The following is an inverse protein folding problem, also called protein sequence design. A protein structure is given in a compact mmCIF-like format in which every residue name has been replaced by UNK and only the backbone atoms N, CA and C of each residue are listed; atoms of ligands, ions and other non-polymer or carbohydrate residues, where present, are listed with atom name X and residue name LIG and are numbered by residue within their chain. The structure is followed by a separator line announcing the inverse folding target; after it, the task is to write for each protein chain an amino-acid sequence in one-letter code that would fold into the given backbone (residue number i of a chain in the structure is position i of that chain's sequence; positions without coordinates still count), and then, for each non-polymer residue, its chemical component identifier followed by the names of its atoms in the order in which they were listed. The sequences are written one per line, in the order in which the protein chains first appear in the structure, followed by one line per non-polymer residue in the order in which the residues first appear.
data_IF_577007963831
#
_entry.id   IF_577007963831
#
_cell.length_a   1.000
_cell.length_b   1.000
_cell.length_c   1.000
_cell.angle_alpha   90.00
_cell.angle_beta   90.00
_cell.angle_gamma   90.00
#
_symmetry.space_group_name_H-M   'P 1'
#
loop_
_entity.id
_entity.type
_entity.pdbx_description
1 polymer ?
#
# COMPACT_ATOMS: atom_id res chain seq x y z
N UNK A 1 75.66 -37.99 2.86
CA UNK A 1 74.91 -37.52 3.95
C UNK A 1 74.43 -36.11 3.45
N UNK A 2 73.05 -36.27 3.00
CA UNK A 2 72.59 -34.93 2.97
C UNK A 2 71.17 -35.06 2.44
N UNK A 3 70.59 -36.10 2.11
CA UNK A 3 69.35 -36.43 1.40
C UNK A 3 67.97 -36.78 2.31
N UNK A 4 68.04 -36.26 3.93
CA UNK A 4 67.23 -36.46 4.84
C UNK A 4 66.54 -34.96 4.84
N UNK A 5 67.57 -33.77 5.27
CA UNK A 5 66.95 -32.39 5.28
C UNK A 5 65.98 -31.48 4.92
N UNK A 6 66.00 -32.14 3.30
CA UNK A 6 64.26 -31.14 2.44
C UNK A 6 63.28 -32.36 2.63
N UNK A 7 63.21 -33.27 2.88
CA UNK A 7 62.49 -34.03 3.45
C UNK A 7 61.88 -34.10 4.84
N UNK A 8 62.57 -33.89 5.91
CA UNK A 8 62.50 -32.77 7.04
C UNK A 8 61.67 -31.62 7.25
N UNK A 9 62.30 -30.69 6.52
CA UNK A 9 61.75 -29.20 6.30
C UNK A 9 60.28 -29.53 5.67
N UNK A 10 60.04 -29.88 4.24
CA UNK A 10 58.44 -30.13 4.28
C UNK A 10 57.63 -31.08 4.71
N UNK A 11 58.04 -32.13 5.40
CA UNK A 11 57.01 -32.49 6.73
C UNK A 11 57.22 -31.74 8.12
N UNK A 12 58.06 -30.52 8.78
CA UNK A 12 57.28 -29.88 9.25
C UNK A 12 56.45 -28.62 8.31
N UNK A 13 56.83 -28.27 7.10
CA UNK A 13 55.96 -27.18 6.89
C UNK A 13 54.07 -28.12 6.64
N UNK A 14 54.27 -29.25 6.07
CA UNK A 14 52.67 -30.18 6.45
C UNK A 14 51.96 -29.72 7.75
N UNK A 15 53.32 -29.91 8.69
CA UNK A 15 52.63 -30.08 9.95
C UNK A 15 52.24 -28.94 10.60
N UNK A 16 52.77 -27.91 9.96
CA UNK A 16 52.56 -26.66 10.71
C UNK A 16 51.21 -26.09 9.66
N UNK A 17 51.01 -26.37 8.76
CA UNK A 17 49.81 -26.02 7.82
C UNK A 17 48.74 -26.65 8.36
N UNK A 18 49.24 -28.34 8.34
CA UNK A 18 47.88 -28.69 9.55
C UNK A 18 46.70 -28.17 10.63
N UNK A 19 48.10 -28.06 11.43
CA UNK A 19 47.70 -27.35 12.97
C UNK A 19 47.30 -25.95 12.64
N UNK A 20 47.75 -25.24 11.75
CA UNK A 20 47.12 -23.91 11.10
C UNK A 20 45.76 -24.07 10.90
N UNK A 21 45.43 -25.05 10.11
CA UNK A 21 43.99 -25.40 9.31
C UNK A 21 43.29 -26.08 10.35
N UNK A 22 43.63 -27.23 11.34
CA UNK A 22 42.88 -27.46 12.60
C UNK A 22 42.23 -26.29 13.19
N UNK A 23 43.37 -25.19 14.03
CA UNK A 23 42.80 -23.92 14.46
C UNK A 23 41.62 -23.41 13.88
N UNK A 24 41.85 -22.99 12.28
CA UNK A 24 41.46 -22.12 11.80
C UNK A 24 39.68 -22.95 11.56
N UNK A 25 39.32 -24.05 11.15
CA UNK A 25 38.07 -24.70 11.83
C UNK A 25 37.97 -25.09 12.72
N UNK A 26 38.46 -24.53 13.84
CA UNK A 26 37.99 -24.58 14.99
C UNK A 26 37.29 -23.50 15.45
N UNK A 27 38.11 -22.80 15.09
CA UNK A 27 37.29 -21.33 14.64
C UNK A 27 36.46 -20.98 14.69
N UNK A 28 35.80 -21.46 13.08
CA UNK A 28 34.89 -21.64 12.38
C UNK A 28 33.60 -22.21 12.87
N UNK A 29 33.67 -23.35 13.63
CA UNK A 29 32.95 -24.34 14.90
C UNK A 29 32.41 -23.37 16.37
N UNK A 30 33.02 -22.37 16.91
CA UNK A 30 32.22 -22.00 17.53
C UNK A 30 31.04 -21.19 17.33
N UNK A 31 29.91 -21.43 18.20
CA UNK A 31 29.21 -21.32 18.00
C UNK A 31 28.91 -19.28 18.16
N UNK A 32 28.16 -18.97 17.18
CA UNK A 32 28.04 -17.35 17.49
C UNK A 32 27.47 -17.16 18.97
N UNK A 33 27.99 -16.07 19.94
CA UNK A 33 27.98 -15.88 21.22
C UNK A 33 26.35 -14.93 20.79
N UNK A 34 25.76 -14.47 19.98
CA UNK A 34 24.20 -14.03 19.37
C UNK A 34 23.70 -14.95 19.02
N UNK A 35 22.55 -14.87 19.30
CA UNK A 35 21.35 -15.35 18.65
C UNK A 35 20.05 -14.79 18.98
N UNK A 36 18.70 -15.37 18.38
CA UNK A 36 17.34 -14.67 17.93
C UNK A 36 17.91 -13.35 17.69
N UNK A 37 18.13 -13.21 16.75
CA UNK A 37 18.22 -12.17 16.28
C UNK A 37 17.82 -11.06 15.13
N UNK A 38 16.72 -10.20 15.57
CA UNK A 38 15.62 -9.09 14.92
C UNK A 38 15.95 -7.60 15.27
N UNK A 39 15.27 -7.05 13.82
CA UNK A 39 16.07 -6.16 13.61
C UNK A 39 15.26 -5.31 12.58
N UNK A 40 14.27 -4.42 12.65
CA UNK A 40 13.67 -3.07 11.59
C UNK A 40 14.18 -2.97 9.77
N UNK A 41 13.67 -3.54 9.50
CA UNK A 41 13.89 -3.63 8.30
C UNK A 41 14.40 -2.27 7.66
N UNK A 42 13.15 -1.50 7.30
CA UNK A 42 13.03 -0.39 7.24
C UNK A 42 12.41 0.82 8.26
N UNK A 43 12.81 2.43 7.99
CA UNK A 43 12.00 2.87 9.51
C UNK A 43 12.68 4.37 8.60
N UNK A 44 11.96 5.82 8.93
CA UNK A 44 12.06 6.79 8.64
C UNK A 44 12.12 7.80 9.97
N UNK A 45 12.58 8.47 10.66
CA UNK A 45 13.24 9.46 11.54
C UNK A 45 12.07 10.24 11.37
N UNK A 46 11.64 10.57 9.97
CA UNK A 46 10.79 11.70 9.86
C UNK A 46 9.66 11.57 9.53
N UNK A 47 9.08 10.37 10.05
CA UNK A 47 7.79 9.99 9.53
C UNK A 47 6.25 10.36 10.76
N UNK A 48 6.30 10.74 10.93
CA UNK A 48 4.93 11.18 12.30
C UNK A 48 4.39 10.02 12.46
N UNK A 49 5.17 8.89 12.47
CA UNK A 49 4.21 7.40 12.63
C UNK A 49 5.07 6.21 13.71
N UNK A 50 4.68 5.61 14.09
CA UNK A 50 4.95 4.13 14.28
C UNK A 50 6.50 3.44 14.35
N UNK A 51 6.97 3.88 12.95
CA UNK A 51 8.01 3.75 12.65
C UNK A 51 9.05 4.56 12.36
N UNK A 52 9.60 5.48 13.18
CA UNK A 52 10.42 6.31 13.86
C UNK A 52 11.84 5.95 13.88
N UNK A 53 11.84 4.66 14.65
CA UNK A 53 12.75 4.23 15.10
C UNK A 53 13.06 2.77 14.61
N UNK A 54 14.80 2.41 15.06
CA UNK A 54 14.91 1.07 14.33
C UNK A 54 14.86 0.03 15.89
N UNK A 55 14.66 -1.16 15.70
CA UNK A 55 14.87 -2.00 17.48
C UNK A 55 15.29 -2.71 16.98
N UNK A 56 17.11 -3.20 17.50
CA UNK A 56 17.37 -4.25 17.24
C UNK A 56 17.36 -5.23 18.34
N UNK A 57 17.26 -6.42 18.34
CA UNK A 57 16.81 -7.09 19.41
C UNK A 57 18.00 -8.62 18.91
N UNK A 58 18.35 -9.36 20.41
CA UNK A 58 19.18 -10.46 20.36
C UNK A 58 19.25 -11.08 21.66
N UNK A 59 19.73 -12.08 21.47
CA UNK A 59 20.04 -12.68 22.63
C UNK A 59 21.51 -13.10 22.89
N UNK A 60 22.12 -13.04 24.01
CA UNK A 60 23.81 -12.97 24.62
C UNK A 60 23.40 -14.59 24.96
N UNK A 61 24.33 -15.38 24.37
CA UNK A 61 24.56 -16.91 25.41
C UNK A 61 25.61 -16.65 26.53
N UNK A 62 26.21 -15.51 26.41
CA UNK A 62 27.48 -15.92 27.75
C UNK A 62 27.53 -14.12 28.17
N UNK A 63 28.26 -14.40 29.48
CA UNK A 63 28.11 -12.90 29.73
C UNK A 63 29.21 -11.88 29.24
N UNK A 64 29.14 -10.51 29.26
CA UNK A 64 30.52 -10.50 28.46
C UNK A 64 30.37 -8.23 28.68
N UNK A 65 31.29 -8.03 28.26
CA UNK A 65 31.36 -6.34 28.32
C UNK A 65 30.87 -6.22 26.52
N UNK A 66 29.31 -5.73 26.67
CA UNK A 66 28.62 -5.76 25.49
C UNK A 66 28.83 -4.01 25.04
N UNK A 67 28.98 -4.15 23.50
CA UNK A 67 29.16 -2.60 22.57
C UNK A 67 27.93 -3.00 21.82
N UNK A 68 27.29 -2.00 21.34
CA UNK A 68 26.87 -2.52 20.10
C UNK A 68 26.29 -0.91 19.46
N UNK A 69 26.57 -0.92 18.01
CA UNK A 69 26.51 0.23 17.00
C UNK A 69 26.00 -0.15 15.87
N UNK A 70 25.62 0.41 14.86
CA UNK A 70 25.36 1.10 14.36
C UNK A 70 26.94 1.29 12.80
N UNK A 71 26.81 1.15 11.64
CA UNK A 71 27.52 0.79 11.12
C UNK A 71 27.05 0.94 9.34
N UNK A 72 27.81 1.94 7.92
CA UNK A 72 27.26 1.94 7.19
C UNK A 72 27.69 0.20 6.22
N UNK A 73 27.36 0.31 4.94
CA UNK A 73 27.76 -0.29 3.72
C UNK A 73 29.24 -0.39 3.77
N UNK A 74 30.14 0.57 4.20
CA UNK A 74 31.42 0.75 4.03
C UNK A 74 32.28 -0.18 5.47
N UNK A 75 31.28 -0.25 6.42
CA UNK A 75 31.46 -0.88 7.63
C UNK A 75 32.24 0.39 8.89
N UNK A 76 31.56 1.65 7.75
CA UNK A 76 32.38 2.72 9.07
C UNK A 76 31.32 2.67 10.04
N UNK A 77 32.05 3.25 11.84
CA UNK A 77 31.11 3.09 12.48
C UNK A 77 29.85 4.46 12.31
N UNK A 78 28.72 4.79 12.31
CA UNK A 78 28.03 5.63 12.29
C UNK A 78 27.60 5.99 13.46
N UNK A 79 27.05 5.25 14.57
CA UNK A 79 26.46 5.54 16.14
C UNK A 79 26.66 4.97 16.68
N UNK A 80 27.12 4.57 18.42
CA UNK A 80 27.06 3.69 19.11
C UNK A 80 25.70 3.90 20.14
N UNK A 81 25.38 2.42 20.07
CA UNK A 81 24.08 2.73 20.79
C UNK A 81 23.71 2.61 22.56
N UNK A 82 24.79 1.40 22.70
CA UNK A 82 25.31 1.06 23.96
C UNK A 82 26.56 0.66 23.85
N UNK A 83 26.81 1.49 25.10
CA UNK A 83 28.76 1.20 24.93
C UNK A 83 28.81 0.27 25.65
N UNK A 84 30.67 0.87 25.94
CA UNK A 84 31.02 -0.91 26.53
C UNK A 84 30.68 -1.11 28.38
N UNK A 85 29.59 -2.21 28.07
CA UNK A 85 28.97 -2.25 29.45
C UNK A 85 28.98 -3.51 30.19
N UNK A 86 29.22 -3.79 31.15
CA UNK A 86 28.84 -5.54 31.35
C UNK A 86 27.68 -6.18 31.45
N UNK A 87 27.17 -6.95 30.44
CA UNK A 87 26.10 -7.57 30.16
C UNK A 87 25.91 -9.14 30.11
N UNK A 88 24.58 -9.11 31.23
CA UNK A 88 24.74 -10.92 31.78
C UNK A 88 23.90 -11.17 30.40
N UNK A 89 23.79 -12.58 30.19
CA UNK A 89 23.54 -13.77 29.78
C UNK A 89 21.98 -13.40 29.25
N UNK A 90 21.25 -13.02 28.54
CA UNK A 90 20.00 -12.99 28.17
C UNK A 90 19.69 -12.08 26.99
N UNK A 91 17.91 -11.81 27.02
CA UNK A 91 17.68 -10.70 25.78
C UNK A 91 18.64 -9.28 26.07
N UNK A 92 18.76 -8.74 24.76
CA UNK A 92 19.07 -7.63 24.71
C UNK A 92 18.26 -6.67 23.53
N UNK A 93 17.97 -5.84 23.97
CA UNK A 93 17.44 -4.57 22.89
C UNK A 93 18.20 -3.36 22.93
N UNK A 94 18.16 -2.54 21.89
CA UNK A 94 19.08 -1.21 21.52
C UNK A 94 17.88 -0.97 20.84
N UNK A 95 17.66 0.88 20.89
CA UNK A 95 17.29 1.26 19.70
C UNK A 95 17.82 2.20 18.87
N UNK A 96 17.42 2.37 17.74
CA UNK A 96 18.62 3.93 16.80
C UNK A 96 17.44 4.69 16.12
N UNK A 97 17.40 5.78 16.40
CA UNK A 97 16.35 6.69 16.46
C UNK A 97 17.06 7.49 14.89
N UNK A 98 18.18 6.99 13.96
CA UNK A 98 18.61 7.74 12.53
C UNK A 98 19.54 8.49 13.06
N UNK A 99 19.93 8.74 14.21
CA UNK A 99 21.03 9.94 14.43
C UNK A 99 22.79 9.53 14.17
N UNK A 100 23.39 10.12 13.58
CA UNK A 100 24.66 9.89 13.79
C UNK A 100 25.29 10.64 15.07
N UNK A 101 26.67 9.90 15.65
CA UNK A 101 27.58 10.11 16.65
C UNK A 101 28.53 11.22 16.32
N UNK A 102 28.26 12.10 15.09
CA UNK A 102 28.83 12.83 14.80
C UNK A 102 27.87 14.20 14.92
N UNK A 103 26.73 13.95 15.19
CA UNK A 103 25.72 14.55 14.95
C UNK A 103 25.29 15.22 13.47
N UNK A 104 23.50 15.39 13.78
CA UNK A 104 22.86 14.98 12.90
C UNK A 104 21.98 13.78 12.12
N UNK A 105 21.27 13.60 11.18
CA UNK A 105 20.91 12.55 10.57
C UNK A 105 21.79 12.04 10.12
N UNK A 106 21.57 10.58 10.32
CA UNK A 106 22.23 9.31 9.26
C UNK A 106 21.52 10.05 7.99
N UNK A 107 21.98 9.39 6.46
CA UNK A 107 21.36 10.03 5.61
C UNK A 107 21.01 8.64 5.13
N UNK A 108 19.72 8.81 4.37
CA UNK A 108 19.10 7.69 3.22
C UNK A 108 20.07 6.35 2.94
N UNK A 109 19.76 5.46 3.63
CA UNK A 109 20.66 4.48 2.95
C UNK A 109 20.73 2.70 3.90
N UNK A 110 21.52 1.70 3.75
CA UNK A 110 21.53 0.66 4.08
C UNK A 110 22.47 0.28 5.40
N UNK A 111 22.27 -0.23 6.45
CA UNK A 111 23.04 0.16 7.47
C UNK A 111 22.74 -1.49 8.35
N UNK A 112 23.82 -1.24 9.41
CA UNK A 112 23.97 -2.80 10.02
C UNK A 112 24.13 -2.54 11.70
N UNK A 113 23.80 -3.53 12.12
CA UNK A 113 24.25 -3.58 13.41
C UNK A 113 25.53 -3.99 13.78
N UNK A 114 26.47 -3.80 14.82
CA UNK A 114 27.63 -4.84 15.15
C UNK A 114 27.22 -4.52 15.99
N UNK A 115 27.76 -5.91 16.94
CA UNK A 115 27.74 -6.57 18.16
C UNK A 115 29.52 -6.58 18.70
N UNK A 116 29.92 -5.82 19.53
CA UNK A 116 31.53 -6.72 20.05
C UNK A 116 30.78 -6.96 21.63
N UNK A 117 31.68 -8.04 21.65
CA UNK A 117 31.61 -8.65 22.77
C UNK A 117 32.71 -9.22 23.52
N UNK A 118 32.99 -8.20 24.52
CA UNK A 118 34.54 -8.42 24.46
C UNK A 118 35.53 -8.19 23.40
N UNK A 119 36.70 -9.43 22.99
CA UNK A 119 37.07 -8.99 21.88
C UNK A 119 36.82 -9.55 20.77
N UNK A 120 35.04 -10.16 20.77
CA UNK A 120 34.60 -10.89 19.35
C UNK A 120 33.55 -9.79 18.79
N UNK A 121 34.02 -9.46 17.86
CA UNK A 121 32.91 -8.36 16.42
C UNK A 121 32.23 -9.46 15.49
N UNK A 122 31.09 -8.96 15.63
CA UNK A 122 29.67 -9.67 14.59
C UNK A 122 28.87 -8.24 14.15
N UNK A 123 29.44 -8.61 12.58
CA UNK A 123 28.32 -7.61 12.24
C UNK A 123 27.18 -8.84 11.55
N UNK A 124 26.00 -7.79 11.82
CA UNK A 124 24.75 -8.54 11.62
C UNK A 124 24.37 -8.63 10.27
N UNK A 125 23.90 -9.92 9.79
CA UNK A 125 23.50 -10.07 8.34
C UNK A 125 22.30 -9.39 8.29
N UNK A 126 21.73 -9.01 8.47
CA UNK A 126 20.29 -7.95 8.45
C UNK A 126 20.78 -6.68 8.10
N UNK A 127 20.17 -6.18 7.66
CA UNK A 127 19.85 -4.79 7.19
C UNK A 127 18.74 -3.83 7.62
N UNK A 128 19.12 -2.92 7.97
CA UNK A 128 18.42 -1.44 8.47
C UNK A 128 18.90 -0.23 7.38
N UNK A 129 17.52 -0.31 6.93
CA UNK A 129 17.37 1.06 5.69
C UNK A 129 16.39 2.23 6.53
N UNK A 130 17.45 3.25 6.40
CA UNK A 130 16.92 4.45 6.57
C UNK A 130 15.58 4.62 5.54
N UNK A 131 14.85 5.42 5.20
CA UNK A 131 14.17 5.75 3.99
C UNK A 131 13.48 7.37 4.43
N UNK A 132 13.83 8.71 4.28
CA UNK A 132 12.73 9.96 4.31
C UNK A 132 11.91 9.63 3.08
N UNK A 133 11.75 9.10 1.88
CA UNK A 133 11.58 10.10 1.16
C UNK A 133 9.76 9.18 0.76
N UNK A 134 8.47 9.75 0.67
CA UNK A 134 7.86 9.64 0.59
C UNK A 134 7.18 9.02 -0.99
N UNK A 135 6.52 7.94 -1.54
CA UNK A 135 6.32 7.79 -2.12
C UNK A 135 5.70 8.35 -2.97
N UNK A 136 5.39 8.07 -4.32
CA UNK A 136 4.32 8.98 -4.99
C UNK A 136 3.76 8.47 -5.80
N UNK A 137 2.10 8.45 -5.47
CA UNK A 137 1.17 8.01 -6.13
C UNK A 137 0.45 8.92 -7.16
N UNK A 138 0.11 8.65 -8.26
CA UNK A 138 0.03 9.15 -9.47
C UNK A 138 -1.50 8.36 -10.48
N UNK A 139 -2.20 8.95 -10.10
CA UNK A 139 -3.95 8.99 -10.42
C UNK A 139 -3.75 8.55 -11.74
N UNK A 140 -4.55 7.42 -12.62
CA UNK A 140 -4.26 7.33 -14.18
C UNK A 140 -5.89 7.44 -14.43
N UNK A 141 -7.06 6.83 -13.53
CA UNK A 141 -8.44 7.41 -13.54
C UNK A 141 -9.02 7.39 -12.40
N UNK A 142 -9.95 7.83 -12.24
CA UNK A 142 -11.14 7.77 -11.04
C UNK A 142 -12.65 7.55 -12.31
N UNK A 143 -12.84 6.89 -12.20
CA UNK A 143 -14.47 6.25 -13.04
C UNK A 143 -15.21 5.26 -12.30
N UNK A 144 -16.68 5.25 -12.74
CA UNK A 144 -17.20 6.85 -12.69
C UNK A 144 -16.93 7.75 -12.04
N UNK A 145 -17.31 8.98 -12.26
CA UNK A 145 -17.07 10.32 -11.57
C UNK A 145 -18.01 10.50 -10.70
N UNK A 146 -19.58 10.23 -11.62
CA UNK A 146 -20.88 10.03 -10.91
C UNK A 146 -21.46 8.33 -11.00
N UNK A 147 -21.55 8.07 -9.62
CA UNK A 147 -21.56 6.54 -9.69
C UNK A 147 -23.47 6.58 -8.98
N UNK A 148 -23.73 5.37 -9.59
CA UNK A 148 -25.39 5.40 -9.30
C UNK A 148 -25.02 4.03 -8.18
N UNK A 149 -26.51 4.03 -7.40
CA UNK A 149 -26.76 2.90 -6.40
C UNK A 149 -25.97 1.81 -7.14
N UNK A 150 -25.35 0.69 -6.57
CA UNK A 150 -24.54 -0.95 -6.81
C UNK A 150 -24.08 -0.47 -8.08
N UNK A 151 -23.42 0.67 -8.52
CA UNK A 151 -22.34 0.72 -9.41
C UNK A 151 -21.16 0.58 -8.40
N UNK A 152 -19.88 0.16 -9.39
CA UNK A 152 -18.49 -0.09 -8.90
C UNK A 152 -17.51 1.14 -9.53
N UNK A 153 -17.35 1.76 -8.73
CA UNK A 153 -15.77 3.15 -8.27
C UNK A 153 -14.85 2.22 -8.67
N UNK A 154 -13.99 2.83 -9.92
CA UNK A 154 -13.07 1.84 -10.07
C UNK A 154 -11.57 3.17 -10.40
N UNK A 155 -10.97 3.00 -9.15
CA UNK A 155 -9.55 3.70 -9.07
C UNK A 155 -7.91 3.13 -10.13
N UNK A 156 -7.64 3.85 -10.67
CA UNK A 156 -6.28 3.42 -11.47
C UNK A 156 -5.23 4.46 -10.76
N UNK A 157 -4.20 3.65 -10.33
CA UNK A 157 -3.03 4.50 -9.97
C UNK A 157 -1.60 3.77 -10.52
N UNK A 158 -0.79 4.55 -10.34
CA UNK A 158 0.55 4.17 -10.23
C UNK A 158 1.58 4.50 -9.02
N UNK A 159 2.25 4.07 -9.14
CA UNK A 159 3.40 4.12 -8.20
C UNK A 159 4.57 4.10 -8.34
N UNK A 160 5.90 5.12 -7.68
CA UNK A 160 7.24 4.78 -8.18
C UNK A 160 7.96 4.33 -7.61
N UNK A 161 7.50 2.90 -6.39
CA UNK A 161 7.83 2.25 -5.59
C UNK A 161 6.75 1.17 -4.44
N UNK A 162 7.25 0.37 -4.07
CA UNK A 162 6.24 -0.88 -2.91
C UNK A 162 5.64 -0.05 -2.29
N UNK A 163 4.52 0.73 -2.66
CA UNK A 163 3.92 1.22 -1.34
C UNK A 163 2.36 0.84 -0.92
N UNK A 164 1.89 0.88 0.64
CA UNK A 164 0.55 0.10 0.45
C UNK A 164 -0.24 1.23 0.43
N UNK A 165 -0.97 1.21 -0.43
CA UNK A 165 -2.44 2.41 -1.57
C UNK A 165 -3.82 2.16 -0.33
N UNK A 166 -4.13 3.09 0.32
CA UNK A 166 -5.26 3.47 0.88
C UNK A 166 -6.18 4.74 0.44
N UNK A 167 -7.36 3.87 0.25
CA UNK A 167 -8.46 5.03 -0.34
C UNK A 167 -9.48 5.32 0.55
N UNK A 168 -10.16 6.42 0.25
CA UNK A 168 -10.89 6.88 1.70
C UNK A 168 -11.92 7.87 0.69
N UNK A 169 -13.32 7.94 0.96
CA UNK A 169 -14.20 8.28 1.15
C UNK A 169 -15.01 9.21 2.39
N UNK A 170 -14.30 11.05 2.04
CA UNK A 170 -14.56 11.45 3.09
C UNK A 170 -14.15 11.07 4.21
N UNK A 171 -12.74 10.95 4.35
CA UNK A 171 -12.03 9.97 5.74
C UNK A 171 -11.97 9.35 6.02
N UNK A 172 -13.46 8.09 5.50
CA UNK A 172 -13.33 7.04 5.75
C UNK A 172 -13.02 6.03 4.64
N UNK A 173 -11.92 5.14 5.42
CA UNK A 173 -10.94 4.36 4.63
C UNK A 173 -12.48 3.12 4.05
N UNK A 174 -12.40 3.27 2.45
CA UNK A 174 -13.13 2.07 1.61
C UNK A 174 -12.36 0.84 1.29
N UNK A 175 -10.57 1.07 0.96
CA UNK A 175 -10.18 0.07 0.73
C UNK A 175 -9.06 0.19 1.08
N UNK A 176 -7.83 -1.17 1.32
CA UNK A 176 -6.67 -1.42 1.88
C UNK A 176 -5.99 -1.87 0.44
N UNK A 177 -5.06 -1.29 0.15
CA UNK A 177 -4.61 -2.30 -1.22
C UNK A 177 -3.49 -3.04 -0.68
N UNK A 178 -2.75 -3.67 -1.23
CA UNK A 178 -1.50 -4.42 -1.27
C UNK A 178 -0.13 -3.86 -1.60
N UNK A 179 1.09 -4.28 -0.59
CA UNK A 179 2.09 -3.02 -1.07
C UNK A 179 3.14 -3.64 -1.98
N UNK A 180 2.59 -4.66 -2.95
CA UNK A 180 3.73 -5.35 -3.73
C UNK A 180 3.53 -4.94 -5.39
N UNK A 181 2.63 -3.90 -5.57
CA UNK A 181 2.11 -3.96 -6.88
C UNK A 181 2.48 -2.23 -7.14
N UNK A 182 3.25 -2.42 -7.69
CA UNK A 182 3.18 -0.42 -8.64
C UNK A 182 2.30 -0.48 -9.55
N UNK A 183 1.71 -1.10 -9.40
CA UNK A 183 0.53 -0.61 -10.83
C UNK A 183 -1.16 -1.60 -10.29
N UNK A 184 -1.89 -0.70 -9.89
CA UNK A 184 -3.05 -1.37 -9.41
C UNK A 184 -4.74 -1.09 -9.79
N UNK A 185 -5.70 -1.78 -9.92
CA UNK A 185 -7.00 -1.13 -10.06
C UNK A 185 -7.77 -1.48 -8.70
N UNK A 186 -8.44 -0.44 -7.84
CA UNK A 186 -9.49 -0.31 -6.92
C UNK A 186 -10.50 -1.12 -7.54
N UNK A 187 -11.26 -1.80 -7.02
CA UNK A 187 -12.70 -1.89 -7.69
C UNK A 187 -13.71 -2.04 -6.14
N UNK A 188 -13.86 -0.87 -5.49
CA UNK A 188 -14.93 -0.66 -4.78
C UNK A 188 -16.40 -0.69 -5.24
N UNK A 189 -17.28 -1.59 -4.80
CA UNK A 189 -19.00 -1.36 -4.84
C UNK A 189 -19.25 -0.16 -3.72
N UNK A 190 -20.28 0.58 -4.58
CA UNK A 190 -20.81 1.81 -3.76
C UNK A 190 -21.65 1.33 -2.93
N UNK A 191 -21.94 1.80 -1.17
CA UNK A 191 -22.67 1.42 -0.53
C UNK A 191 -22.96 2.55 0.37
N UNK A 192 -22.29 3.49 -0.03
CA UNK A 192 -22.35 5.37 0.38
C UNK A 192 -23.85 6.06 0.21
N UNK A 193 -24.36 6.90 1.02
CA UNK A 193 -25.60 7.62 0.89
C UNK A 193 -25.54 8.23 -0.61
N UNK A 194 -26.58 8.83 -1.38
CA UNK A 194 -26.00 9.78 -2.43
C UNK A 194 -25.54 11.28 -1.30
N UNK A 195 -24.69 12.11 -2.73
CA UNK A 195 -23.93 13.24 -1.92
C UNK A 195 -22.55 12.83 -3.06
N UNK A 196 -21.93 14.46 -2.58
CA UNK A 196 -20.67 14.88 -2.94
C UNK A 196 -20.12 13.71 -2.18
N UNK A 197 -18.71 13.26 -2.67
CA UNK A 197 -17.77 12.97 -1.57
C UNK A 197 -16.38 13.15 -2.28
N UNK A 198 -15.50 13.93 -1.12
CA UNK A 198 -14.12 13.40 -1.45
C UNK A 198 -13.43 12.24 -1.35
N UNK A 199 -12.51 11.67 -2.38
CA UNK A 199 -11.74 10.82 -2.63
C UNK A 199 -10.29 10.80 -2.23
N UNK A 200 -9.63 10.71 -1.30
CA UNK A 200 -8.31 10.57 -0.92
C UNK A 200 -8.00 9.02 -1.46
N UNK A 201 -6.81 9.65 -1.55
CA UNK A 201 -5.60 8.21 -2.33
C UNK A 201 -4.27 8.97 -1.67
N UNK A 202 -3.99 8.06 -0.60
CA UNK A 202 -2.71 8.06 -0.19
C UNK A 202 -1.71 6.48 -0.41
N UNK A 203 -0.54 6.63 -0.03
CA UNK A 203 0.28 5.52 0.32
C UNK A 203 1.61 5.76 0.72
N UNK A 204 1.88 4.27 1.62
CA UNK A 204 2.61 4.40 2.99
C UNK A 204 3.63 3.45 2.59
N UNK A 205 5.03 3.85 2.43
CA UNK A 205 6.16 2.75 2.11
C UNK A 205 6.22 1.92 3.47
N UNK A 206 7.10 0.51 2.95
CA UNK A 206 7.92 0.11 4.21
C UNK A 206 8.50 0.93 5.05
N UNK A 207 9.05 2.17 5.32
CA UNK A 207 9.73 2.84 6.00
C UNK A 207 8.56 4.07 7.00
N UNK A 208 7.33 4.22 6.45
CA UNK A 208 6.14 4.42 7.49
C UNK A 208 5.66 6.10 6.30
N UNK A 209 7.17 6.35 5.52
CA UNK A 209 6.56 7.83 4.74
C UNK A 209 5.31 7.37 3.85
N UNK A 210 4.59 8.84 4.21
CA UNK A 210 3.34 9.17 3.52
C UNK A 210 3.00 9.41 2.76
N UNK A 211 2.54 9.34 1.29
CA UNK A 211 2.65 10.14 0.49
C UNK A 211 1.55 11.21 0.38
N UNK A 212 1.60 12.35 -0.20
CA UNK A 212 0.84 13.27 -0.39
C UNK A 212 -0.40 12.81 -1.40
N UNK A 213 -1.82 13.19 -0.39
CA UNK A 213 -2.87 13.00 -0.84
C UNK A 213 -3.54 13.30 -1.88
N UNK A 214 -3.88 12.61 -3.01
CA UNK A 214 -4.53 12.65 -4.24
C UNK A 214 -6.21 13.07 -3.84
N UNK A 215 -7.01 13.99 -3.95
CA UNK A 215 -8.64 14.12 -3.79
C UNK A 215 -9.24 14.89 -5.07
N UNK A 216 -9.50 13.58 -5.85
CA UNK A 216 -11.05 13.58 -6.40
C UNK A 216 -11.96 13.71 -5.99
N UNK A 217 -12.74 14.39 -6.79
CA UNK A 217 -14.35 14.36 -6.19
C UNK A 217 -15.00 13.43 -6.82
N UNK A 218 -15.79 12.51 -6.61
CA UNK A 218 -17.33 12.10 -6.85
C UNK A 218 -18.11 12.08 -6.14
N UNK A 219 -19.16 11.81 -7.24
CA UNK A 219 -20.94 12.51 -7.30
C UNK A 219 -21.74 11.12 -6.61
N UNK A 220 -22.39 10.61 -5.81
CA UNK A 220 -23.14 9.61 -5.75
C UNK A 220 -24.30 10.10 -5.83
N UNK A 221 -24.97 9.31 -6.36
CA UNK A 221 -26.09 10.05 -7.10
C UNK A 221 -27.78 8.58 -6.66
N UNK A 222 -28.61 9.41 -5.95
CA UNK A 222 -29.55 8.18 -5.84
C UNK A 222 -30.56 7.21 -6.50
N UNK A 223 -30.52 7.67 -7.96
CA UNK A 223 -31.34 7.28 -8.88
C UNK A 223 -30.40 6.36 -10.12
N UNK A 224 -30.60 5.72 -10.38
CA UNK A 224 -29.72 4.57 -11.91
C UNK A 224 -31.25 3.91 -12.81
N UNK A 225 -31.52 4.65 -13.92
CA UNK A 225 -32.39 4.49 -15.08
C UNK A 225 -31.93 3.23 -15.58
N UNK A 226 -32.39 1.72 -15.73
CA UNK A 226 -31.96 0.95 -16.15
C UNK A 226 -32.02 0.57 -17.73
N UNK A 227 -33.17 1.13 -18.02
CA UNK A 227 -33.95 1.16 -19.50
C UNK A 227 -33.04 2.29 -20.29
N UNK A 228 -32.68 2.52 -21.27
CA UNK A 228 -31.74 3.67 -21.86
C UNK A 228 -32.10 3.61 -23.21
N UNK A 229 -33.12 3.07 -23.86
CA UNK A 229 -33.90 3.38 -25.18
C UNK A 229 -35.27 2.38 -25.17
N UNK A 230 -36.21 2.91 -25.65
CA UNK A 230 -37.61 1.71 -25.85
C UNK A 230 -38.33 2.66 -27.16
N UNK A 231 -38.90 1.15 -28.19
CA UNK A 231 -39.48 1.25 -29.07
C UNK A 231 -40.84 0.80 -28.73
N UNK A 232 -41.96 1.50 -29.46
CA UNK A 232 -42.86 0.80 -29.06
C UNK A 232 -43.81 1.80 -30.30
N UNK A 233 -45.16 1.45 -30.33
CA UNK A 233 -46.19 1.95 -30.97
C UNK A 233 -47.06 2.93 -30.70
N UNK A 234 -47.85 4.07 -30.84
CA UNK A 234 -48.45 4.84 -30.81
C UNK A 234 -49.28 4.53 -29.41
N UNK A 235 -49.60 5.41 -28.67
CA UNK A 235 -50.58 4.88 -27.55
C UNK A 235 -50.46 3.69 -26.73
N UNK A 236 -49.36 3.28 -27.22
CA UNK A 236 -49.51 1.40 -26.38
C UNK A 236 -48.03 1.99 -24.93
N UNK A 237 -48.32 1.11 -23.94
CA UNK A 237 -47.87 1.23 -22.46
C UNK A 237 -46.41 0.74 -22.91
N UNK A 238 -45.43 1.15 -22.43
CA UNK A 238 -44.20 0.30 -21.84
C UNK A 238 -43.71 0.90 -20.48
N UNK A 239 -42.17 0.35 -20.00
CA UNK A 239 -42.00 0.15 -19.16
C UNK A 239 -40.31 0.30 -19.09
N UNK A 240 -40.02 1.63 -17.84
CA UNK A 240 -39.14 1.83 -17.38
C UNK A 240 -38.23 1.45 -16.14
N UNK A 241 -37.26 0.70 -16.23
CA UNK A 241 -37.30 -0.04 -14.88
C UNK A 241 -35.67 1.03 -14.23
N UNK A 242 -35.77 0.99 -13.06
CA UNK A 242 -34.91 2.49 -12.68
C UNK A 242 -34.86 1.53 -10.80
N UNK A 243 -33.22 1.74 -10.66
CA UNK A 243 -33.05 1.21 -9.32
C UNK A 243 -33.05 2.79 -8.58
N UNK A 244 -33.35 2.74 -7.24
CA UNK A 244 -33.37 3.71 -6.38
C UNK A 244 -33.15 3.81 -4.93
N UNK A 245 -33.09 4.68 -4.16
CA UNK A 245 -33.24 4.37 -2.85
C UNK A 245 -34.74 4.67 -2.22
N UNK A 246 -35.86 4.50 -3.50
CA UNK A 246 -37.24 4.50 -2.88
C UNK A 246 -37.56 5.88 -2.57
N UNK A 247 -37.15 6.76 -3.06
CA UNK A 247 -37.80 8.42 -3.36
C UNK A 247 -38.31 8.86 -4.26
N UNK A 248 -39.28 9.71 -4.02
CA UNK A 248 -39.91 10.28 -5.19
C UNK A 248 -39.20 10.50 -6.29
N UNK A 249 -39.06 10.69 -7.75
CA UNK A 249 -38.53 11.63 -8.71
C UNK A 249 -39.23 11.64 -9.81
N UNK A 250 -39.17 13.15 -10.31
CA UNK A 250 -39.83 13.35 -11.23
C UNK A 250 -39.76 12.89 -12.91
N UNK A 251 -40.78 12.81 -14.06
CA UNK A 251 -40.72 12.22 -15.18
C UNK A 251 -41.37 13.48 -15.91
N UNK A 252 -40.72 13.12 -17.14
CA UNK A 252 -41.36 14.17 -18.67
C UNK A 252 -41.18 13.50 -19.53
N UNK A 253 -42.47 13.28 -20.20
CA UNK A 253 -42.03 12.74 -21.52
C UNK A 253 -43.02 13.55 -22.48
N UNK A 254 -42.80 14.28 -23.65
CA UNK A 254 -43.39 15.07 -24.36
C UNK A 254 -44.00 16.35 -23.10
N UNK A 255 -45.20 16.53 -23.44
CA UNK A 255 -45.98 17.10 -22.81
C UNK A 255 -46.10 16.48 -21.39
N UNK A 256 -46.48 15.71 -21.37
CA UNK A 256 -46.80 14.76 -20.06
C UNK A 256 -45.46 14.86 -19.34
N UNK A 257 -46.21 14.91 -18.06
CA UNK A 257 -45.04 15.13 -16.47
C UNK A 257 -45.70 14.44 -15.43
N UNK A 258 -44.92 14.27 -14.07
CA UNK A 258 -45.49 13.32 -13.10
C UNK A 258 -44.15 12.66 -12.02
N UNK A 259 -44.88 12.68 -10.83
CA UNK A 259 -43.76 11.91 -9.95
C UNK A 259 -44.10 10.48 -9.58
N UNK A 260 -42.91 9.65 -9.48
CA UNK A 260 -42.98 8.85 -8.99
C UNK A 260 -42.19 7.87 -7.87
N UNK A 261 -42.54 7.05 -7.52
CA UNK A 261 -41.72 6.09 -6.39
C UNK A 261 -41.51 5.17 -6.58
N UNK A 262 -41.50 4.20 -7.75
CA UNK A 262 -42.01 3.04 -7.90
C UNK A 262 -40.63 2.45 -8.89
N UNK A 263 -39.56 1.30 -8.42
CA UNK A 263 -39.16 0.85 -9.47
C UNK A 263 -39.28 0.44 -10.68
N UNK A 264 -40.63 0.20 -11.57
CA UNK A 264 -41.08 0.23 -12.74
C UNK A 264 -42.00 1.08 -13.04
N UNK A 265 -41.68 2.24 -14.15
CA UNK A 265 -42.03 3.55 -14.18
C UNK A 265 -42.81 2.88 -15.46
N UNK A 266 -44.61 2.84 -15.33
CA UNK A 266 -44.96 2.81 -16.06
C UNK A 266 -45.94 3.43 -17.06
N UNK A 267 -45.57 4.25 -18.48
CA UNK A 267 -45.78 4.95 -19.36
C UNK A 267 -46.67 4.82 -20.30
N UNK A 268 -47.16 5.68 -21.44
CA UNK A 268 -48.03 5.77 -22.49
C UNK A 268 -47.28 6.03 -22.98
N UNK A 269 -47.52 5.73 -24.40
CA UNK A 269 -46.03 6.51 -25.78
C UNK A 269 -47.02 7.59 -26.18
N UNK A 270 -46.46 8.69 -26.54
CA UNK A 270 -47.00 9.52 -27.50
C UNK A 270 -48.00 9.21 -28.84
N UNK A 271 -49.22 10.17 -29.02
CA UNK A 271 -50.34 9.47 -29.90
C UNK A 271 -49.39 9.84 -31.49
N UNK A 272 -48.59 10.62 -31.66
CA UNK A 272 -47.70 10.91 -32.75
C UNK A 272 -46.33 10.16 -32.99
N UNK A 273 -45.91 9.72 -34.05
CA UNK A 273 -44.71 8.44 -34.14
C UNK A 273 -43.21 9.70 -34.23
N UNK A 274 -42.33 9.22 -33.47
CA UNK A 274 -41.29 9.92 -33.86
C UNK A 274 -40.49 9.62 -32.78
N UNK A 275 -39.00 10.58 -32.24
CA UNK A 275 -38.54 10.45 -31.60
C UNK A 275 -38.76 11.35 -30.32
N UNK A 276 -38.75 10.68 -29.41
CA UNK A 276 -39.05 11.74 -27.98
C UNK A 276 -37.75 11.35 -26.47
N UNK A 277 -37.97 11.99 -25.77
CA UNK A 277 -36.64 11.82 -24.73
C UNK A 277 -37.66 12.12 -23.66
N UNK A 278 -37.73 11.16 -23.22
CA UNK A 278 -38.37 10.57 -21.65
C UNK A 278 -37.11 11.03 -20.08
N UNK A 279 -37.48 12.27 -19.78
CA UNK A 279 -36.58 12.51 -18.68
C UNK A 279 -36.97 12.34 -17.38
N UNK A 280 -35.52 11.72 -16.85
CA UNK A 280 -36.21 11.13 -15.44
C UNK A 280 -35.31 11.97 -14.52
N UNK A 281 -35.81 12.98 -13.14
CA UNK A 281 -34.93 13.49 -12.72
C UNK A 281 -35.19 13.77 -11.09
N UNK A 282 -34.02 13.12 -10.01
CA UNK A 282 -33.79 13.05 -8.63
C UNK A 282 -33.10 14.13 -8.29
N UNK A 283 -33.41 15.27 -7.55
CA UNK A 283 -32.48 15.97 -7.10
C UNK A 283 -32.04 17.11 -8.43
N UNK A 284 -30.56 16.78 -8.00
CA UNK A 284 -29.60 17.73 -9.67
C UNK A 284 -29.46 16.91 -10.23
N UNK A 285 -29.80 15.99 -10.64
CA UNK A 285 -29.32 14.68 -11.40
C UNK A 285 -30.31 14.43 -12.84
N UNK A 286 -30.33 14.06 -13.78
CA UNK A 286 -31.35 14.52 -14.86
C UNK A 286 -31.09 12.82 -15.49
N UNK A 287 -31.47 12.02 -16.01
CA UNK A 287 -31.33 10.73 -16.85
C UNK A 287 -32.18 10.89 -18.25
N UNK A 288 -31.62 10.63 -19.43
CA UNK A 288 -32.51 10.45 -20.59
C UNK A 288 -32.77 8.87 -20.93
N UNK A 289 -33.73 8.57 -21.12
CA UNK A 289 -34.16 7.65 -22.01
C UNK A 289 -34.53 7.90 -23.07
N UNK A 290 -34.22 7.11 -24.49
CA UNK A 290 -34.74 7.74 -26.21
C UNK A 290 -35.80 6.78 -25.69
N UNK A 291 -36.63 7.66 -26.43
CA UNK A 291 -38.29 6.58 -26.54
C UNK A 291 -38.94 7.29 -28.27
N UNK A 292 -38.54 5.90 -29.15
CA UNK A 292 -38.95 6.02 -30.66
C UNK A 292 -40.36 5.32 -30.85
N UNK A 293 -41.56 6.11 -31.03
CA UNK A 293 -42.69 6.00 -31.64
C UNK A 293 -42.68 5.54 -32.80
N UNK A 294 -42.57 4.45 -33.72
CA UNK A 294 -42.78 3.89 -34.42
C UNK A 294 -43.91 4.25 -35.25
N UNK A 295 -44.17 4.31 -36.57
CA UNK A 295 -45.48 4.78 -37.20
C UNK A 295 -46.29 2.91 -37.49
N UNK A 296 -47.22 3.04 -37.29
CA UNK A 296 -47.85 1.86 -37.84
C UNK A 296 -47.57 1.43 -38.73
N UNK A 297 -47.78 0.07 -39.16
CA UNK A 297 -47.38 -1.00 -40.63
C UNK A 297 -48.92 -0.27 -41.35
N UNK A 298 -48.71 0.63 -42.43
CA UNK A 298 -50.07 -0.05 -43.35
C UNK A 298 -50.23 -1.28 -43.35
N UNK A 299 -51.25 -1.83 -43.18
CA UNK A 299 -51.72 -3.11 -43.65
C UNK A 299 -52.21 -3.01 -45.36
#
# INVERSE_FOLDING_TARGET
MSRSLPTVVVLVLLAITAVAFVETERLKLKPSPVTKVSVTKAFSPTCECDNQTAVIAFRLRKPGRLTVSIVDAERHPVQTLVGPVATKKGPVVATWDGQSGEGGSAPDGSYRARIQLGYRTIDMPNRIHIDTTPPVVKLRAVAPRVLQPHSRLKVRYLLNEPARVSVYLDGKRIVLGRSSRLKWKVDWPVHARPGRYGLTVTARDAAGNLSNATRPVVVIVPLEVLTKHVTVRPRRRFVVRIRDDARAYFWRLGSDSGFASSRVLRLRAPKRPGHYRLVIRQDHVAHVVRVVVTRPRRA
#
